data_IF_567575530755
#
_entry.id   IF_567575530755
#
_cell.length_a   1.000
_cell.length_b   1.000
_cell.length_c   1.000
_cell.angle_alpha   90.00
_cell.angle_beta   90.00
_cell.angle_gamma   90.00
#
_symmetry.space_group_name_H-M   'P 1'
#
loop_
_entity.id
_entity.type
_entity.pdbx_description
1 polymer ?
#
# COMPACT_ATOMS: atom_id res chain seq x y z
N UNK A 1 -12.83 6.25 -4.35
CA UNK A 1 -11.73 5.66 -3.17
C UNK A 1 -12.04 4.02 -2.73
N UNK A 2 -13.05 3.41 -1.89
CA UNK A 2 -13.07 2.32 -2.06
C UNK A 2 -13.42 1.31 -3.10
N UNK A 3 -14.14 1.67 -4.12
CA UNK A 3 -13.85 1.01 -5.68
C UNK A 3 -12.66 0.91 -5.75
N UNK A 4 -11.68 1.74 -6.06
CA UNK A 4 -10.46 1.64 -6.57
C UNK A 4 -9.45 0.90 -5.93
N UNK A 5 -9.38 0.97 -4.36
CA UNK A 5 -9.16 -0.26 -3.42
C UNK A 5 -9.64 -1.47 -3.60
N UNK A 6 -10.57 -1.63 -4.54
CA UNK A 6 -11.47 -3.15 -5.00
C UNK A 6 -11.61 -3.54 -3.41
N UNK A 7 -12.14 -2.89 -2.27
CA UNK A 7 -12.87 -3.40 -0.74
C UNK A 7 -13.69 -4.72 -1.15
N UNK A 8 -13.41 -5.50 -0.70
CA UNK A 8 -14.07 -6.50 -0.48
C UNK A 8 -14.55 -6.64 1.56
N UNK A 9 -15.44 -8.16 1.03
CA UNK A 9 -15.94 -8.08 2.91
C UNK A 9 -15.06 -8.91 3.44
N UNK A 10 -13.93 -9.45 3.03
CA UNK A 10 -12.40 -10.18 3.77
C UNK A 10 -11.72 -9.00 4.34
N UNK A 11 -11.69 -7.63 3.53
CA UNK A 11 -10.73 -6.49 4.17
C UNK A 11 -10.83 -6.00 5.35
N UNK A 12 -10.17 -5.90 6.60
CA UNK A 12 -10.20 -4.89 7.35
C UNK A 12 -10.09 -3.03 6.60
N UNK A 13 -11.07 -1.98 6.89
CA UNK A 13 -10.55 -0.77 6.10
C UNK A 13 -10.82 -0.17 7.46
N UNK A 14 -9.58 0.60 7.43
CA UNK A 14 -9.15 1.83 8.59
C UNK A 14 -8.68 3.32 7.84
N UNK A 15 -10.16 4.00 8.22
CA UNK A 15 -10.06 5.62 7.65
C UNK A 15 -8.83 7.09 8.62
N UNK A 16 -8.29 7.26 8.18
CA UNK A 16 -6.98 8.00 8.80
C UNK A 16 -8.14 9.36 8.87
N UNK A 17 -8.39 10.22 10.31
CA UNK A 17 -8.85 11.26 9.79
C UNK A 17 -10.71 10.89 9.07
N UNK A 18 -11.43 10.30 9.88
CA UNK A 18 -12.33 9.74 9.52
C UNK A 18 -13.99 10.71 9.48
N UNK A 19 -13.97 12.03 10.24
CA UNK A 19 -14.46 13.19 10.48
C UNK A 19 -15.98 12.37 10.64
N UNK A 20 -16.35 12.76 9.89
CA UNK A 20 -18.32 12.16 10.30
C UNK A 20 -18.73 10.62 9.61
N UNK A 21 -17.25 10.00 9.52
CA UNK A 21 -17.65 8.39 9.58
C UNK A 21 -17.87 7.90 8.20
N UNK A 22 -18.28 9.07 6.98
CA UNK A 22 -18.85 8.30 5.60
C UNK A 22 -18.06 7.49 5.15
N UNK A 23 -17.10 7.38 5.30
CA UNK A 23 -15.94 5.84 4.10
C UNK A 23 -16.46 5.21 4.89
N UNK A 24 -15.76 4.69 6.40
CA UNK A 24 -16.15 4.04 7.35
C UNK A 24 -17.60 3.48 7.40
N UNK A 25 -19.11 4.06 6.83
CA UNK A 25 -19.76 3.38 7.10
C UNK A 25 -20.00 2.99 5.95
N UNK A 26 -19.71 3.25 4.47
CA UNK A 26 -19.31 3.00 3.19
C UNK A 26 -19.06 1.80 2.98
N UNK A 27 -18.06 1.74 3.67
CA UNK A 27 -17.01 0.50 3.67
C UNK A 27 -17.67 -0.74 4.56
N UNK A 28 -18.38 -0.62 5.58
CA UNK A 28 -19.37 -1.47 6.27
C UNK A 28 -20.62 -2.08 5.51
N UNK A 29 -21.25 -1.02 4.89
CA UNK A 29 -22.17 -1.62 4.03
C UNK A 29 -21.46 -2.83 2.66
N UNK A 30 -20.30 -2.32 2.61
CA UNK A 30 -19.98 -3.21 1.68
C UNK A 30 -19.59 -4.17 2.25
N UNK A 31 -19.84 -5.03 3.36
CA UNK A 31 -19.69 -6.37 4.34
C UNK A 31 -18.31 -5.89 5.08
N UNK A 32 -17.60 -4.60 4.26
CA UNK A 32 -15.85 -5.36 5.46
C UNK A 32 -15.98 -4.76 6.67
N UNK A 33 -15.13 -5.06 7.83
CA UNK A 33 -15.28 -4.41 8.61
C UNK A 33 -14.10 -2.96 9.12
N UNK A 34 -14.56 -2.09 9.24
CA UNK A 34 -14.07 -0.66 9.05
C UNK A 34 -14.19 -0.31 10.50
N UNK A 35 -12.86 1.03 10.68
CA UNK A 35 -12.57 1.70 12.02
C UNK A 35 -12.30 2.73 11.59
N UNK A 36 -12.66 4.08 11.68
CA UNK A 36 -12.28 5.23 11.14
C UNK A 36 -11.43 5.94 12.95
N UNK A 37 -10.44 6.50 12.60
CA UNK A 37 -9.74 6.77 13.43
C UNK A 37 -9.86 8.53 13.64
N UNK A 38 -10.04 9.29 14.63
CA UNK A 38 -10.53 10.68 14.32
C UNK A 38 -9.74 11.08 16.14
N UNK A 39 -9.46 12.24 15.70
CA UNK A 39 -8.92 13.28 16.74
C UNK A 39 -10.25 13.81 17.81
N UNK A 40 -10.97 14.76 16.39
CA UNK A 40 -12.10 15.32 17.26
C UNK A 40 -13.15 14.55 18.50
N UNK A 41 -13.42 14.32 19.46
CA UNK A 41 -14.22 13.83 20.15
C UNK A 41 -15.71 14.04 19.81
N UNK A 42 -15.96 14.81 19.40
CA UNK A 42 -17.59 15.33 18.56
C UNK A 42 -17.88 14.59 17.20
N UNK A 43 -17.01 14.72 16.35
CA UNK A 43 -16.57 13.83 15.28
C UNK A 43 -16.72 12.53 15.07
N UNK A 44 -16.10 11.63 16.47
CA UNK A 44 -16.69 10.32 16.74
C UNK A 44 -17.33 9.81 17.21
N UNK A 45 -18.08 10.92 18.16
CA UNK A 45 -20.02 10.28 18.81
C UNK A 45 -20.80 10.93 17.54
N UNK A 46 -20.24 12.02 16.19
CA UNK A 46 -21.24 12.43 15.38
C UNK A 46 -21.38 10.88 14.62
N UNK A 47 -20.17 10.09 14.09
CA UNK A 47 -19.70 8.76 13.10
C UNK A 47 -20.38 7.83 14.19
N UNK A 48 -20.27 7.41 15.01
CA UNK A 48 -20.94 6.40 16.01
C UNK A 48 -22.73 6.66 15.69
N UNK A 49 -23.26 7.59 15.98
CA UNK A 49 -24.91 8.03 15.77
C UNK A 49 -25.16 7.66 14.02
N UNK A 50 -23.91 8.15 12.93
CA UNK A 50 -24.55 8.31 11.47
C UNK A 50 -24.66 6.29 11.59
N UNK A 51 -23.24 5.80 12.00
CA UNK A 51 -23.28 4.37 11.86
C UNK A 51 -24.39 3.54 12.46
N UNK A 52 -25.52 3.82 13.73
CA UNK A 52 -26.20 3.35 13.91
C UNK A 52 -27.53 3.75 12.86
N UNK A 53 -27.43 4.84 12.79
CA UNK A 53 -28.89 5.34 11.61
C UNK A 53 -28.67 4.48 10.45
N UNK A 54 -27.53 4.00 9.83
CA UNK A 54 -27.13 3.64 8.67
C UNK A 54 -27.55 1.88 9.09
N UNK A 55 -27.68 1.77 10.44
CA UNK A 55 -27.84 0.04 10.58
C UNK A 55 -26.44 -0.72 10.67
N UNK A 56 -25.23 -0.10 10.41
CA UNK A 56 -24.09 -1.44 10.22
C UNK A 56 -23.15 -0.65 11.65
N UNK A 57 -23.24 -0.67 12.73
CA UNK A 57 -22.83 -0.87 14.13
C UNK A 57 -22.16 -1.58 14.63
N UNK A 58 -22.21 -2.97 14.33
CA UNK A 58 -21.28 -4.28 13.91
C UNK A 58 -20.31 -4.40 13.21
N UNK A 59 -20.07 -3.71 12.12
CA UNK A 59 -19.04 -3.71 11.65
C UNK A 59 -18.55 -2.38 11.16
N UNK A 60 -18.67 -0.67 11.35
CA UNK A 60 -18.38 0.13 11.63
C UNK A 60 -18.09 0.38 13.03
N UNK A 61 -16.37 0.95 13.33
CA UNK A 61 -15.89 1.31 14.68
C UNK A 61 -15.65 2.75 14.50
N UNK A 62 -15.40 3.83 15.42
CA UNK A 62 -14.74 5.01 15.32
C UNK A 62 -13.77 4.91 17.13
N UNK A 63 -12.95 5.83 17.03
CA UNK A 63 -11.80 5.76 18.32
C UNK A 63 -11.78 7.12 17.77
N UNK A 64 -11.37 7.83 19.17
CA UNK A 64 -10.67 8.98 19.38
C UNK A 64 -9.38 8.73 20.09
N UNK A 65 -8.44 9.17 18.53
CA UNK A 65 -6.93 8.75 18.71
C UNK A 65 -5.98 9.74 17.82
N UNK A 66 -5.32 9.90 18.30
CA UNK A 66 -3.92 10.23 17.69
C UNK A 66 -3.17 9.59 16.62
N UNK A 67 -3.71 9.97 15.20
CA UNK A 67 -2.97 9.15 14.22
C UNK A 67 -1.98 8.74 13.95
N UNK A 68 -1.33 9.82 14.52
CA UNK A 68 0.57 9.72 14.29
C UNK A 68 0.53 8.43 15.42
N UNK A 69 -0.04 8.18 16.59
CA UNK A 69 0.42 7.29 17.37
C UNK A 69 -0.24 5.82 17.85
N UNK A 70 -1.40 5.77 16.60
CA UNK A 70 -2.59 4.97 16.42
C UNK A 70 -1.07 3.78 15.90
N UNK A 71 -1.93 2.35 16.02
CA UNK A 71 -1.40 1.17 15.40
C UNK A 71 -2.58 0.79 14.32
N UNK A 72 -2.29 0.91 13.04
CA UNK A 72 -3.28 0.49 11.83
C UNK A 72 -2.49 -0.53 11.17
N UNK A 73 -1.49 -1.67 11.82
CA UNK A 73 -0.88 -2.41 10.64
C UNK A 73 -1.64 -3.27 10.27
N UNK A 74 -3.04 -3.75 11.13
CA UNK A 74 -3.45 -4.78 10.23
C UNK A 74 -4.73 -4.70 9.45
N UNK A 75 -4.34 -3.15 9.27
CA UNK A 75 -5.86 -2.87 7.97
C UNK A 75 -5.10 -3.33 6.75
N UNK A 76 -5.78 -4.29 5.87
CA UNK A 76 -5.96 -4.29 4.59
C UNK A 76 -5.94 -2.87 3.28
N UNK A 77 -6.28 -2.20 3.89
CA UNK A 77 -7.24 -0.55 3.15
C UNK A 77 -6.59 0.34 4.48
N UNK A 78 -6.42 1.09 3.79
CA UNK A 78 -6.46 2.43 4.99
C UNK A 78 -6.78 3.48 3.74
N UNK A 79 -7.80 4.62 4.33
CA UNK A 79 -8.28 5.35 3.35
C UNK A 79 -7.71 6.93 4.00
N UNK A 80 -7.71 8.02 3.67
CA UNK A 80 -7.57 9.75 3.86
C UNK A 80 -7.90 10.15 2.87
N UNK A 81 -8.24 11.19 3.85
CA UNK A 81 -8.09 13.13 2.91
C UNK A 81 -7.71 13.69 4.55
N UNK A 82 -6.50 13.42 3.97
CA UNK A 82 -5.45 14.25 5.05
C UNK A 82 -4.44 15.23 3.72
N UNK A 83 -4.00 16.58 4.68
CA UNK A 83 -3.39 17.60 3.79
C UNK A 83 -2.00 16.46 3.46
N UNK A 84 -1.24 16.75 1.93
CA UNK A 84 -0.38 16.25 1.75
C UNK A 84 0.78 16.36 2.64
N UNK A 85 1.08 17.36 3.69
CA UNK A 85 2.08 17.22 4.44
C UNK A 85 1.58 16.43 5.70
N UNK A 86 1.08 15.79 6.30
CA UNK A 86 -0.07 14.99 6.79
C UNK A 86 0.82 13.80 6.27
N UNK A 87 0.17 13.57 5.20
CA UNK A 87 0.12 11.92 4.30
C UNK A 87 2.00 11.72 4.43
N UNK A 88 2.51 12.58 4.46
CA UNK A 88 3.91 12.90 4.53
C UNK A 88 4.65 12.29 5.84
N UNK A 89 4.23 12.79 6.70
CA UNK A 89 4.93 12.41 8.48
C UNK A 89 4.02 10.94 8.58
N UNK A 90 2.98 10.53 8.08
CA UNK A 90 2.50 9.06 7.76
C UNK A 90 3.38 8.16 6.71
N UNK A 91 3.75 8.61 6.04
CA UNK A 91 4.21 7.89 5.12
C UNK A 91 5.09 6.70 5.25
N UNK A 92 6.38 7.26 6.22
CA UNK A 92 7.38 6.09 7.07
C UNK A 92 6.57 5.24 7.85
N UNK A 93 5.71 5.03 8.15
CA UNK A 93 4.84 4.45 8.87
C UNK A 93 4.17 3.71 7.49
N UNK A 94 3.37 4.13 6.96
CA UNK A 94 2.76 3.39 6.08
C UNK A 94 4.07 2.20 5.27
N UNK A 95 4.59 2.65 4.90
CA UNK A 95 5.67 1.95 3.93
C UNK A 95 6.34 0.64 5.20
N UNK A 96 6.11 0.48 6.00
CA UNK A 96 6.23 -0.12 7.00
C UNK A 96 4.87 -1.44 7.33
N UNK A 97 4.33 -0.91 6.86
CA UNK A 97 3.05 -2.24 6.63
C UNK A 97 2.71 -3.17 5.89
N UNK A 98 2.35 -4.11 5.97
CA UNK A 98 2.68 -5.55 4.87
C UNK A 98 2.07 -5.07 3.51
N UNK A 99 3.37 -5.85 2.60
CA UNK A 99 3.21 -5.43 0.72
C UNK A 99 1.80 -6.03 0.80
N UNK A 100 1.31 -5.34 -0.13
CA UNK A 100 0.15 -5.34 -0.67
C UNK A 100 -1.04 -4.61 0.26
N UNK A 101 -0.92 -3.92 1.09
CA UNK A 101 -1.63 -2.84 2.01
C UNK A 101 -1.83 -2.14 0.78
N UNK A 102 -3.19 -1.65 0.46
CA UNK A 102 -3.88 -0.59 -0.41
C UNK A 102 -4.34 0.70 0.17
N UNK A 103 -3.21 1.57 0.10
CA UNK A 103 -3.74 3.19 0.47
C UNK A 103 -4.46 4.30 -0.35
N UNK A 104 -5.38 4.75 -0.08
CA UNK A 104 -6.65 5.62 -1.16
C UNK A 104 -6.11 7.06 -0.33
N UNK A 105 -5.85 8.08 -0.75
CA UNK A 105 -5.66 9.61 -0.65
C UNK A 105 -6.97 9.89 -1.56
N UNK A 106 -7.49 10.63 -1.16
CA UNK A 106 -8.69 12.03 -1.65
C UNK A 106 -7.74 12.94 -2.00
N UNK A 107 -6.94 13.24 -3.32
CA UNK A 107 -7.00 14.41 -3.53
C UNK A 107 -5.30 14.66 -3.27
N UNK A 108 -5.10 14.76 -1.65
CA UNK A 108 -3.50 14.82 -1.46
C UNK A 108 -2.54 13.86 -1.68
N UNK A 109 -1.52 13.93 -2.03
CA UNK A 109 -0.66 13.20 -2.59
C UNK A 109 0.49 12.80 -1.23
N UNK A 110 1.74 12.22 -1.93
CA UNK A 110 2.58 11.37 -0.76
C UNK A 110 4.37 11.81 -1.12
N UNK A 111 4.34 13.39 -1.95
CA UNK A 111 5.10 13.67 -2.41
C UNK A 111 6.17 13.07 -3.17
N UNK A 112 7.42 12.38 -2.95
CA UNK A 112 7.74 11.76 -4.20
C UNK A 112 7.59 10.36 -4.42
N UNK A 113 6.99 9.57 -3.29
CA UNK A 113 6.11 8.32 -3.27
C UNK A 113 4.80 8.46 -4.69
N UNK A 114 5.18 8.37 -5.64
CA UNK A 114 4.09 8.44 -6.71
C UNK A 114 3.09 7.28 -6.96
N UNK A 115 1.99 7.86 -7.28
CA UNK A 115 0.86 6.55 -6.42
C UNK A 115 0.80 5.68 -8.11
N UNK A 116 0.41 4.51 -7.55
CA UNK A 116 -0.01 3.37 -8.63
C UNK A 116 -0.93 3.52 -9.59
N UNK A 117 -2.29 4.42 -9.18
CA UNK A 117 -2.76 4.57 -10.07
C UNK A 117 -3.57 6.00 -9.81
N UNK A 118 -4.34 6.92 -10.36
CA UNK A 118 -4.87 8.26 -10.22
C UNK A 118 -5.99 8.05 -11.24
N UNK A 119 -7.00 8.20 -10.07
CA UNK A 119 -8.72 8.44 -11.20
C UNK A 119 -9.36 9.59 -10.67
N UNK A 120 -9.70 10.43 -11.67
CA UNK A 120 -10.92 11.57 -11.41
C UNK A 120 -12.09 11.13 -12.08
N UNK A 121 -12.82 11.63 -10.97
CA UNK A 121 -14.21 11.20 -11.15
C UNK A 121 -15.21 12.36 -12.14
N UNK A 122 -15.78 12.05 -13.54
CA UNK A 122 -16.02 13.13 -14.27
C UNK A 122 -17.67 13.56 -13.67
N UNK A 123 -17.82 14.46 -14.03
CA UNK A 123 -18.06 15.64 -13.48
C UNK A 123 -18.74 16.10 -11.91
N UNK A 124 -17.84 15.54 -11.42
CA UNK A 124 -17.17 16.91 -9.87
C UNK A 124 -16.79 18.03 -9.35
N UNK A 125 -17.16 18.40 -9.15
CA UNK A 125 -17.36 19.72 -8.71
C UNK A 125 -15.68 20.62 -7.94
N UNK A 126 -15.34 19.19 -7.21
CA UNK A 126 -14.21 19.40 -6.03
C UNK A 126 -13.64 18.54 -5.30
N UNK A 127 -12.62 18.30 -4.86
CA UNK A 127 -11.85 16.89 -4.31
C UNK A 127 -12.26 15.70 -5.18
N UNK A 128 -11.86 15.42 -6.37
CA UNK A 128 -12.59 14.61 -7.25
C UNK A 128 -11.58 13.91 -7.43
N UNK A 129 -10.03 13.99 -7.43
CA UNK A 129 -9.23 12.95 -7.55
C UNK A 129 -9.07 12.32 -6.34
N UNK A 130 -9.00 10.68 -6.74
CA UNK A 130 -8.33 10.11 -6.10
C UNK A 130 -7.23 9.32 -6.81
N UNK A 131 -6.17 8.89 -5.32
CA UNK A 131 -4.69 8.58 -5.60
C UNK A 131 -4.56 6.83 -4.57
N UNK A 132 -4.26 5.87 -5.59
CA UNK A 132 -3.61 4.80 -4.83
C UNK A 132 -2.47 4.21 -4.66
N UNK A 133 -1.70 3.73 -3.71
CA UNK A 133 -0.58 2.81 -3.77
C UNK A 133 -0.88 1.66 -3.00
N UNK A 134 0.16 1.08 -3.36
CA UNK A 134 0.38 -0.31 -2.66
C UNK A 134 1.73 -0.50 -1.95
N UNK A 135 1.24 -0.97 -0.69
CA UNK A 135 2.77 -0.77 0.01
C UNK A 135 3.95 -1.98 -0.64
N UNK A 136 5.02 -1.61 -0.98
CA UNK A 136 5.95 -2.36 -1.93
C UNK A 136 6.49 -3.23 -0.90
N UNK A 137 7.06 -4.42 -1.30
CA UNK A 137 7.84 -4.85 -0.45
C UNK A 137 9.08 -4.52 -0.49
N UNK A 138 10.48 -4.86 0.91
CA UNK A 138 11.57 -4.29 1.17
C UNK A 138 12.45 -5.32 0.43
N UNK A 139 13.03 -4.68 -0.80
CA UNK A 139 13.73 -5.64 -1.87
C UNK A 139 15.66 -4.93 -1.44
N UNK A 140 15.66 -3.77 -1.12
CA UNK A 140 16.84 -3.34 -1.26
C UNK A 140 18.22 -4.44 -0.57
N UNK A 141 18.95 -3.67 -1.06
CA UNK A 141 19.89 -4.94 -0.46
C UNK A 141 20.68 -6.18 -2.03
N UNK A 142 21.65 -7.08 -1.06
CA UNK A 142 22.00 -7.87 -2.11
C UNK A 142 21.50 -9.12 -1.89
N UNK A 143 21.13 -10.24 -2.90
CA UNK A 143 20.77 -11.27 -2.85
C UNK A 143 21.29 -12.36 -3.70
N UNK A 144 21.09 -13.32 -3.61
CA UNK A 144 22.30 -14.74 -3.67
C UNK A 144 21.44 -15.51 -4.44
N UNK A 145 21.38 -15.85 -5.87
CA UNK A 145 20.90 -16.69 -6.82
C UNK A 145 22.13 -17.53 -7.26
N UNK A 146 21.47 -18.97 -8.04
CA UNK A 146 22.32 -19.99 -8.26
C UNK A 146 23.30 -19.67 -9.17
N UNK A 147 23.46 -18.64 -9.91
CA UNK A 147 23.81 -18.06 -10.92
C UNK A 147 25.07 -17.11 -10.92
N UNK A 148 24.41 -16.06 -9.51
CA UNK A 148 24.96 -15.31 -9.21
C UNK A 148 24.54 -14.32 -8.26
N UNK A 149 24.50 -12.83 -8.10
CA UNK A 149 24.68 -11.97 -7.54
C UNK A 149 23.61 -10.95 -7.88
N UNK A 150 22.26 -10.53 -7.37
CA UNK A 150 21.23 -9.34 -7.82
C UNK A 150 21.45 -8.65 -6.22
N UNK A 151 22.09 -7.29 -6.92
CA UNK A 151 22.21 -5.90 -5.99
C UNK A 151 20.61 -5.36 -6.38
N UNK A 152 20.32 -4.78 -5.18
CA UNK A 152 18.93 -3.81 -5.95
C UNK A 152 18.91 -2.49 -4.68
N UNK A 153 18.61 -1.16 -5.36
CA UNK A 153 18.56 -0.26 -5.35
C UNK A 153 17.38 -0.01 -5.01
N UNK A 154 16.41 0.77 -4.24
CA UNK A 154 14.55 0.63 -4.21
C UNK A 154 14.53 2.23 -3.96
N UNK A 155 13.12 2.55 -4.53
CA UNK A 155 12.75 3.76 -4.40
C UNK A 155 11.01 3.67 -4.16
N UNK A 156 10.64 3.17 -3.30
CA UNK A 156 9.63 2.89 -2.76
C UNK A 156 9.52 1.90 -4.09
N UNK A 157 7.93 1.91 -4.86
CA UNK A 157 7.75 0.48 -5.67
C UNK A 157 8.71 0.73 -6.90
N UNK A 158 9.83 1.22 -7.04
CA UNK A 158 11.03 1.37 -8.30
C UNK A 158 12.18 0.60 -7.52
N UNK A 159 12.34 -0.01 -8.50
CA UNK A 159 13.67 -0.69 -8.23
C UNK A 159 14.73 -0.61 -9.81
N UNK A 160 16.31 -0.34 -9.15
CA UNK A 160 17.11 -0.73 -10.18
C UNK A 160 17.89 -1.75 -9.50
N UNK A 161 19.58 -1.67 -10.28
CA UNK A 161 20.44 -2.28 -9.90
C UNK A 161 21.35 -3.18 -10.35
N UNK A 162 22.22 -4.50 -9.93
CA UNK A 162 22.89 -4.69 -11.46
C UNK A 162 22.73 -6.51 -10.58
N UNK A 163 22.64 -7.56 -12.12
CA UNK A 163 22.62 -8.46 -11.83
C UNK A 163 23.75 -9.02 -12.11
N UNK A 164 24.97 -9.65 -11.28
CA UNK A 164 26.38 -10.28 -11.61
C UNK A 164 26.13 -11.58 -11.92
N UNK A 165 26.68 -12.15 -13.23
CA UNK A 165 27.13 -13.25 -13.43
C UNK A 165 28.27 -13.79 -13.39
N UNK A 166 29.19 -15.24 -13.67
CA UNK A 166 30.16 -15.27 -14.16
C UNK A 166 30.92 -13.85 -14.84
N UNK A 167 30.21 -13.85 -15.73
CA UNK A 167 31.00 -13.60 -17.32
C UNK A 167 30.62 -12.21 -17.58
N UNK A 168 29.17 -11.69 -16.75
CA UNK A 168 28.65 -10.53 -16.77
C UNK A 168 28.28 -9.31 -15.61
N UNK A 169 27.72 -8.52 -16.06
CA UNK A 169 27.16 -7.80 -14.96
C UNK A 169 26.58 -6.62 -15.58
N UNK A 170 25.24 -7.17 -15.40
CA UNK A 170 24.00 -6.27 -16.17
C UNK A 170 23.09 -5.56 -15.38
N UNK A 171 22.70 -4.40 -16.10
CA UNK A 171 21.79 -3.37 -15.13
C UNK A 171 20.71 -3.72 -14.91
N UNK A 172 19.77 -3.69 -13.65
CA UNK A 172 18.43 -4.11 -13.51
C UNK A 172 17.67 -2.75 -13.26
N UNK A 173 16.46 -3.00 -13.70
CA UNK A 173 15.60 -2.09 -14.07
C UNK A 173 13.94 -2.54 -13.65
N UNK A 174 13.16 -2.38 -12.86
CA UNK A 174 11.55 -3.00 -12.21
C UNK A 174 10.89 -2.12 -11.48
N UNK A 175 10.25 -2.80 -11.13
CA UNK A 175 9.26 -2.69 -10.08
C UNK A 175 8.50 -3.28 -9.21
N UNK A 176 7.99 -3.00 -7.95
CA UNK A 176 7.44 -3.69 -6.76
C UNK A 176 5.60 -3.58 -6.78
N UNK A 177 4.94 -4.08 -6.84
CA UNK A 177 3.26 -4.46 -6.75
C UNK A 177 3.09 -5.01 -5.64
N UNK A 178 3.01 -4.54 -4.38
CA UNK A 178 3.05 -5.38 -2.87
C UNK A 178 4.00 -6.67 -2.99
N UNK A 179 3.92 -7.75 -2.85
CA UNK A 179 4.98 -8.64 -2.90
C UNK A 179 5.40 -9.58 -4.17
N UNK A 180 4.45 -8.74 -5.28
CA UNK A 180 5.31 -9.10 -6.50
C UNK A 180 6.59 -8.55 -6.83
N UNK A 181 7.29 -8.48 -7.62
CA UNK A 181 8.68 -8.36 -8.18
C UNK A 181 8.49 -8.78 -9.64
N UNK A 182 8.24 -7.54 -10.57
CA UNK A 182 9.36 -7.68 -11.73
C UNK A 182 10.25 -6.55 -12.33
N UNK A 183 11.48 -7.09 -12.95
CA UNK A 183 11.99 -6.51 -13.25
C UNK A 183 12.99 -7.05 -14.77
N UNK A 184 13.82 -6.63 -15.15
CA UNK A 184 14.26 -6.71 -16.41
C UNK A 184 15.77 -6.56 -16.43
N UNK A 185 17.00 -7.55 -16.79
CA UNK A 185 18.02 -7.71 -16.73
C UNK A 185 18.64 -7.91 -18.37
N UNK A 186 19.70 -6.95 -18.85
CA UNK A 186 19.19 -7.58 -20.40
C UNK A 186 18.17 -7.51 -21.07
N UNK A 187 18.01 -8.63 -21.77
CA UNK A 187 16.74 -9.17 -22.54
C UNK A 187 16.11 -10.31 -22.14
N UNK A 188 16.54 -10.45 -20.36
CA UNK A 188 15.78 -11.36 -19.73
C UNK A 188 14.69 -10.67 -18.82
N UNK A 189 13.42 -11.20 -18.88
CA UNK A 189 12.47 -10.06 -18.13
C UNK A 189 11.92 -11.75 -16.75
N UNK A 190 12.18 -10.85 -15.89
CA UNK A 190 12.06 -12.11 -14.44
C UNK A 190 10.82 -11.23 -13.92
N UNK A 191 9.79 -12.14 -13.37
CA UNK A 191 8.75 -11.76 -12.50
C UNK A 191 8.68 -12.92 -11.25
N UNK A 192 8.33 -12.37 -10.10
CA UNK A 192 8.21 -13.40 -9.10
C UNK A 192 7.64 -12.48 -8.08
N UNK A 193 7.75 -13.21 -6.63
CA UNK A 193 7.63 -13.24 -5.45
C UNK A 193 8.27 -12.66 -4.73
N UNK A 194 8.28 -11.49 -3.78
CA UNK A 194 9.18 -11.35 -2.30
C UNK A 194 8.57 -11.87 -1.52
N UNK A 195 8.81 -12.72 -0.41
CA UNK A 195 8.97 -13.32 0.78
C UNK A 195 9.44 -13.17 1.83
N UNK A 196 10.09 -12.29 2.47
CA UNK A 196 10.91 -11.63 3.59
C UNK A 196 12.08 -11.84 3.02
N UNK A 197 13.29 -12.79 3.59
CA UNK A 197 14.39 -12.94 2.47
C UNK A 197 14.38 -14.09 1.50
N UNK A 198 13.11 -14.28 0.80
CA UNK A 198 13.73 -14.82 -0.06
C UNK A 198 12.77 -14.14 -1.19
N UNK A 199 13.12 -14.33 -2.57
CA UNK A 199 12.09 -14.48 -3.64
C UNK A 199 12.54 -15.49 -4.93
N UNK A 200 11.09 -15.33 -5.45
CA UNK A 200 10.91 -16.63 -6.47
C UNK A 200 10.08 -16.61 -7.44
N UNK A 201 10.30 -16.82 -8.26
CA UNK A 201 9.46 -16.68 -9.89
C UNK A 201 9.62 -17.70 -10.88
N UNK A 202 9.45 -16.48 -12.45
CA UNK A 202 10.42 -17.26 -13.61
C UNK A 202 11.02 -16.52 -14.26
N UNK A 203 11.90 -17.07 -15.32
CA UNK A 203 12.50 -16.15 -16.32
C UNK A 203 12.55 -16.66 -17.85
N UNK A 204 11.58 -16.31 -18.63
CA UNK A 204 11.98 -17.46 -19.49
C UNK A 204 11.17 -19.26 -19.73
N UNK A 205 10.28 -18.52 -18.38
CA UNK A 205 9.71 -19.94 -18.27
C UNK A 205 10.29 -21.05 -17.43
N UNK A 206 11.80 -20.81 -16.91
CA UNK A 206 12.14 -21.70 -16.13
C UNK A 206 12.16 -20.86 -14.86
N UNK A 207 12.13 -21.30 -13.37
CA UNK A 207 12.12 -20.99 -12.18
C UNK A 207 13.54 -19.89 -11.94
N UNK A 208 13.87 -19.47 -11.21
CA UNK A 208 14.52 -18.93 -10.97
C UNK A 208 14.03 -18.38 -8.93
N UNK A 209 15.14 -18.64 -8.24
CA UNK A 209 15.26 -18.06 -6.49
C UNK A 209 16.03 -16.97 -6.48
N UNK A 210 15.87 -16.29 -4.95
CA UNK A 210 17.07 -15.82 -4.72
C UNK A 210 17.10 -15.50 -3.20
N UNK A 211 17.81 -15.34 -2.14
CA UNK A 211 17.87 -15.17 -1.24
C UNK A 211 18.71 -14.27 -0.56
N UNK A 212 18.59 -13.00 0.72
CA UNK A 212 18.98 -11.89 0.70
C UNK A 212 20.30 -12.28 1.59
N UNK A 213 21.27 -11.95 0.74
CA UNK A 213 22.93 -11.94 1.56
C UNK A 213 22.80 -11.16 2.69
N UNK A 214 23.64 -11.96 3.51
CA UNK A 214 24.44 -11.08 4.90
C UNK A 214 23.27 -11.37 5.93
N UNK A 215 22.18 -12.28 6.37
CA UNK A 215 21.96 -12.86 7.74
C UNK A 215 22.57 -13.94 8.23
#
# INVERSE_FOLDING_TARGET
MLDMAKVTPKDYVIDLGSGDGRTVITAAKRGSKALGIEYNPDMVELSKRNAAKEGVSDKASFMKADLFESDFSQAQVITMFLLSSINMKLRPKILDLKPGTRIVSNTFDMGEWKPDETATLPGCNSWCTAHLWIVPAKTEGTWKLPQGELTIKQSFQAITGTLKSANATTPVNGKLNGDQISFSAGNSSFTGRVNGNAMEGTVGGNKWSATRAGQ
#
